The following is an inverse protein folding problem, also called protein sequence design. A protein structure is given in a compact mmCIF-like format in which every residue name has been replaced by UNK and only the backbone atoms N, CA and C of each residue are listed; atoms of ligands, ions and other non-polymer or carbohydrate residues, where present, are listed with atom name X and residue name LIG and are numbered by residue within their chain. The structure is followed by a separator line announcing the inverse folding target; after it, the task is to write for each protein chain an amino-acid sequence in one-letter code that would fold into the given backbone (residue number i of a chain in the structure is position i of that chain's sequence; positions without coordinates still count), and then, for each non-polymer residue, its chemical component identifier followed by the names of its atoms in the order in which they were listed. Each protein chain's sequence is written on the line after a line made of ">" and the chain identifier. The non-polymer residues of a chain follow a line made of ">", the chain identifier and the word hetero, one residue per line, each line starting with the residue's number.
data_IF_666410071690
#
_entry.id   IF_666410071690
#
_cell.length_a   1.000
_cell.length_b   1.000
_cell.length_c   1.000
_cell.angle_alpha   90.00
_cell.angle_beta   90.00
_cell.angle_gamma   90.00
#
_symmetry.space_group_name_H-M   'P 1'
#
loop_
_entity.id
_entity.type
_entity.pdbx_description
1 polymer ?
#
# COMPACT_ATOMS: atom_id res chain seq x y z
N UNK A 1 -32.05 4.04 20.35
CA UNK A 1 -32.15 3.97 19.30
C UNK A 1 -30.93 4.61 18.36
N UNK A 2 -30.01 3.93 18.58
CA UNK A 2 -28.89 4.96 17.28
C UNK A 2 -28.77 4.48 16.31
N UNK A 3 -29.27 5.38 15.75
CA UNK A 3 -29.30 5.20 14.01
C UNK A 3 -27.66 5.21 13.66
N UNK A 4 -27.41 3.87 13.11
CA UNK A 4 -26.32 4.07 12.55
C UNK A 4 -26.54 4.66 10.82
N UNK A 5 -26.86 5.90 11.19
CA UNK A 5 -26.41 6.71 9.72
C UNK A 5 -24.82 6.41 9.47
N UNK A 6 -24.92 5.73 8.57
CA UNK A 6 -23.09 5.41 8.04
C UNK A 6 -22.64 6.67 7.90
N UNK A 7 -21.68 7.15 9.07
CA UNK A 7 -21.02 8.50 9.23
C UNK A 7 -20.27 8.11 8.02
N UNK A 8 -20.07 9.28 6.94
CA UNK A 8 -19.25 9.16 5.85
C UNK A 8 -17.82 9.30 5.87
N UNK A 9 -17.11 8.21 5.96
CA UNK A 9 -15.50 8.18 5.68
C UNK A 9 -14.80 9.89 5.24
N UNK A 10 -13.75 9.96 6.59
CA UNK A 10 -13.17 11.00 5.74
C UNK A 10 -12.56 10.34 5.33
N UNK A 11 -11.86 11.78 4.17
CA UNK A 11 -10.77 11.60 3.55
C UNK A 11 -9.52 10.58 4.15
N UNK A 12 -8.90 11.51 5.49
CA UNK A 12 -7.90 10.98 5.90
C UNK A 12 -8.21 9.23 6.45
N UNK A 13 -9.72 9.21 7.05
CA UNK A 13 -9.41 7.65 6.97
C UNK A 13 -9.86 6.88 5.83
N UNK A 14 -10.29 7.13 4.68
CA UNK A 14 -10.26 6.50 3.67
C UNK A 14 -8.35 5.97 3.40
N UNK A 15 -8.03 7.35 3.00
CA UNK A 15 -6.38 7.15 2.94
C UNK A 15 -5.95 5.93 3.79
N UNK A 16 -5.88 5.66 5.19
CA UNK A 16 -5.50 4.58 6.03
C UNK A 16 -5.89 3.72 5.23
N UNK A 17 -7.37 3.42 5.07
CA UNK A 17 -8.28 2.00 4.61
C UNK A 17 -7.17 1.55 3.04
N UNK A 18 -7.13 2.67 2.19
CA UNK A 18 -6.08 2.67 0.89
C UNK A 18 -5.12 1.62 0.99
N UNK A 19 -4.11 2.70 2.32
CA UNK A 19 -2.72 2.00 2.66
C UNK A 19 -2.54 0.60 3.04
N UNK A 20 -3.81 0.32 3.69
CA UNK A 20 -3.82 -1.42 4.39
C UNK A 20 -4.32 -2.47 3.20
N UNK A 21 -5.28 -1.71 2.27
CA UNK A 21 -4.95 -2.42 1.31
C UNK A 21 -4.41 -2.49 0.26
N UNK A 22 -3.74 -1.86 -0.05
CA UNK A 22 -2.34 -1.81 -0.72
C UNK A 22 -0.92 -2.73 -0.14
N UNK A 23 -1.04 -2.91 0.97
CA UNK A 23 -0.43 -3.81 1.60
C UNK A 23 -0.42 -5.06 1.91
N UNK A 24 -1.34 -5.21 1.53
CA UNK A 24 -1.67 -6.47 1.30
C UNK A 24 -1.34 -7.83 0.13
N UNK A 25 -1.07 -7.04 -0.87
CA UNK A 25 -1.30 -7.48 -2.26
C UNK A 25 0.22 -6.47 -3.33
N UNK A 26 0.88 -5.94 -2.66
CA UNK A 26 2.37 -5.12 -3.60
C UNK A 26 1.61 -3.68 -4.41
N UNK A 27 0.40 -4.35 -5.54
CA UNK A 27 -0.86 -3.77 -6.11
C UNK A 27 -2.03 -4.11 -5.79
N UNK A 28 -2.87 -2.36 -6.12
CA UNK A 28 -3.84 -3.11 -6.16
C UNK A 28 -4.92 -2.18 -7.10
N UNK A 29 -5.71 -3.03 -8.39
CA UNK A 29 -6.34 -2.47 -8.74
C UNK A 29 -7.09 -1.10 -8.34
N UNK A 30 -7.04 0.00 -9.03
CA UNK A 30 -7.95 1.64 -8.80
C UNK A 30 -9.50 1.02 -8.47
N UNK A 31 -9.73 0.20 -9.95
CA UNK A 31 -11.01 -0.01 -9.45
C UNK A 31 -11.74 -0.78 -8.52
N UNK A 32 -11.01 -1.52 -7.91
CA UNK A 32 -11.45 -2.52 -6.11
C UNK A 32 -11.32 -1.70 -5.44
N UNK A 33 -11.01 -0.08 -4.98
CA UNK A 33 -10.82 0.26 -4.12
C UNK A 33 -12.53 1.34 -3.84
N UNK A 34 -13.12 1.31 -5.34
CA UNK A 34 -14.38 1.81 -5.09
C UNK A 34 -15.45 1.07 -4.49
N UNK A 35 -16.09 1.35 -3.67
CA UNK A 35 -17.20 0.52 -3.25
C UNK A 35 -18.65 1.08 -3.49
N UNK A 36 -19.50 0.94 -4.34
CA UNK A 36 -21.01 0.99 -5.19
C UNK A 36 -21.90 1.38 -4.24
N UNK A 37 -21.99 0.95 -3.16
CA UNK A 37 -23.16 1.38 -1.96
C UNK A 37 -23.16 2.98 -1.08
N UNK A 38 -21.68 3.18 -1.38
CA UNK A 38 -21.42 4.59 -0.86
C UNK A 38 -21.80 5.77 -1.87
N UNK A 39 -21.85 5.53 -3.41
CA UNK A 39 -22.42 6.32 -4.37
C UNK A 39 -21.58 7.28 -4.73
N UNK A 40 -21.76 8.35 -5.11
CA UNK A 40 -21.18 9.32 -5.88
C UNK A 40 -20.21 10.00 -4.55
N UNK A 41 -20.85 10.18 -3.44
CA UNK A 41 -19.76 10.47 -2.09
C UNK A 41 -18.84 9.48 -2.17
N UNK A 42 -18.59 8.20 -2.05
CA UNK A 42 -17.78 7.38 -1.98
C UNK A 42 -16.76 7.62 -2.52
N UNK A 43 -17.15 7.49 -4.32
CA UNK A 43 -16.21 7.83 -5.44
C UNK A 43 -15.35 8.67 -5.29
N UNK A 44 -15.92 10.44 -4.66
CA UNK A 44 -15.30 11.92 -4.52
C UNK A 44 -14.27 11.47 -3.63
N UNK A 45 -14.57 10.98 -2.20
CA UNK A 45 -13.83 11.15 -1.04
C UNK A 45 -12.88 9.67 -1.38
N UNK A 46 -12.78 8.45 -2.01
CA UNK A 46 -11.68 8.09 -2.20
C UNK A 46 -11.19 8.31 -3.97
N UNK A 47 -11.25 9.16 -4.45
CA UNK A 47 -10.44 9.53 -5.41
C UNK A 47 -9.49 10.76 -4.85
N UNK A 48 -10.37 11.25 -4.21
CA UNK A 48 -9.37 12.60 -3.11
C UNK A 48 -8.43 12.24 -2.56
N UNK A 49 -9.18 10.68 -1.79
CA UNK A 49 -7.65 10.31 -0.88
C UNK A 49 -6.52 9.91 -1.82
N UNK A 50 -7.02 9.14 -2.91
CA UNK A 50 -5.66 8.59 -3.94
C UNK A 50 -5.03 9.71 -4.19
N UNK A 51 -5.80 10.91 -4.29
CA UNK A 51 -4.82 12.30 -4.90
C UNK A 51 -4.04 13.17 -3.86
N UNK A 52 -4.54 12.97 -2.39
CA UNK A 52 -3.74 13.43 -1.43
C UNK A 52 -2.40 12.29 -1.17
N UNK A 53 -2.83 10.77 -1.34
CA UNK A 53 -1.40 9.77 -1.06
C UNK A 53 -0.62 9.91 -2.26
N UNK A 54 -1.18 9.98 -3.71
CA UNK A 54 0.03 10.70 -4.40
C UNK A 54 0.64 12.02 -4.05
N UNK A 55 -0.10 12.87 -3.64
CA UNK A 55 0.44 14.26 -3.35
C UNK A 55 1.54 14.20 -1.90
N UNK A 56 0.90 13.48 -1.30
CA UNK A 56 2.46 13.15 0.22
C UNK A 56 3.07 11.91 -0.79
N UNK A 57 3.60 11.13 -1.73
CA UNK A 57 4.14 10.64 -2.32
C UNK A 57 4.44 9.48 -1.13
N UNK A 58 3.19 9.00 -0.94
CA UNK A 58 3.04 7.68 -0.39
C UNK A 58 2.47 6.49 -0.89
N UNK A 59 1.87 6.55 -2.46
CA UNK A 59 1.80 5.86 -3.63
C UNK A 59 1.99 6.10 -4.86
N UNK A 60 1.89 5.50 -5.74
CA UNK A 60 2.48 5.09 -7.48
C UNK A 60 1.25 4.51 -7.72
N UNK A 61 1.14 5.35 -9.51
CA UNK A 61 0.19 5.46 -10.19
C UNK A 61 0.31 4.39 -11.12
N UNK A 62 0.12 3.35 -11.29
CA UNK A 62 0.74 2.46 -12.44
C UNK A 62 -0.21 2.04 -14.00
N UNK A 63 0.10 2.36 -14.80
CA UNK A 63 -0.73 2.02 -16.12
C UNK A 63 0.33 1.93 -17.50
N UNK A 64 -0.31 -0.01 -17.96
CA UNK A 64 1.14 -0.15 -18.72
C UNK A 64 0.81 0.36 -19.92
N UNK A 65 -0.36 0.63 -20.42
CA UNK A 65 -0.81 0.79 -21.79
C UNK A 65 -2.09 1.97 -21.65
N UNK A 66 -2.41 2.50 -22.99
CA UNK A 66 -3.83 3.86 -22.56
C UNK A 66 -4.77 2.70 -22.42
N UNK A 67 -5.73 3.30 -21.58
CA UNK A 67 -6.98 2.27 -21.67
C UNK A 67 -6.88 0.63 -21.02
N UNK A 68 -5.32 0.53 -20.48
CA UNK A 68 -5.42 -0.64 -19.70
C UNK A 68 -5.92 -0.30 -18.19
N UNK A 69 -5.87 -1.28 -17.24
CA UNK A 69 -5.78 -1.09 -16.02
C UNK A 69 -5.44 -0.39 -15.33
N UNK A 70 -5.55 0.87 -14.21
CA UNK A 70 -4.46 1.34 -13.15
C UNK A 70 -4.49 0.46 -12.49
N UNK A 71 -3.65 0.24 -11.87
CA UNK A 71 -2.99 -0.29 -9.94
C UNK A 71 -2.06 0.99 -9.45
N UNK A 72 -2.36 0.82 -8.29
CA UNK A 72 -1.64 1.61 -6.99
C UNK A 72 -0.65 0.79 -6.27
N UNK A 73 0.59 1.11 -6.15
CA UNK A 73 1.66 0.64 -5.33
C UNK A 73 2.05 1.40 -4.31
N UNK A 74 2.26 0.87 -2.98
CA UNK A 74 2.74 1.88 -2.01
C UNK A 74 4.26 1.87 -2.50
N UNK A 75 4.54 3.20 -1.83
CA UNK A 75 6.06 3.78 -1.91
C UNK A 75 6.77 3.26 -0.94
N UNK A 76 7.28 2.16 -1.09
CA UNK A 76 8.31 1.98 -0.06
C UNK A 76 9.08 3.41 0.47
N UNK A 77 9.42 3.87 1.30
CA UNK A 77 10.29 4.87 1.80
C UNK A 77 11.15 3.99 2.85
N UNK A 78 11.79 3.08 1.66
CA UNK A 78 12.92 2.49 1.90
C UNK A 78 14.11 3.60 2.71
N UNK A 79 14.33 4.05 3.42
CA UNK A 79 15.48 4.11 4.27
C UNK A 79 16.15 2.64 4.00
N UNK A 80 17.19 2.75 2.81
CA UNK A 80 17.96 1.49 3.36
C UNK A 80 19.04 1.52 4.01
N UNK A 81 18.75 2.17 5.25
CA UNK A 81 19.41 2.24 6.74
C UNK A 81 20.20 0.67 6.59
N UNK A 82 21.34 0.50 5.99
CA UNK A 82 22.20 0.37 6.51
C UNK A 82 22.16 -0.78 7.55
N UNK A 83 22.66 -1.90 7.23
CA UNK A 83 23.07 -3.51 7.96
C UNK A 83 24.11 -4.38 7.13
N UNK A 84 24.95 -3.25 6.36
CA UNK A 84 26.38 -4.08 6.36
C UNK A 84 27.63 -4.12 7.78
N UNK A 85 27.80 -5.55 8.09
CA UNK A 85 29.14 -6.13 8.12
C UNK A 85 28.80 -6.82 9.20
N UNK A 86 29.38 -8.18 8.46
CA UNK A 86 30.13 -8.75 9.21
C UNK A 86 29.89 -9.91 10.16
N UNK A 87 30.15 -10.83 10.32
CA UNK A 87 30.20 -12.27 10.70
C UNK A 87 31.13 -13.22 10.11
N UNK A 88 32.52 -12.70 9.93
CA UNK A 88 33.51 -13.94 9.49
C UNK A 88 34.06 -14.50 10.47
N UNK A 89 33.84 -15.32 11.53
CA UNK A 89 34.36 -16.37 12.75
C UNK A 89 34.37 -18.06 12.47
N UNK A 90 36.04 -18.13 12.18
CA UNK A 90 36.36 -19.11 12.33
C UNK A 90 35.43 -20.30 13.18
N UNK A 91 35.18 -21.18 12.82
CA UNK A 91 34.85 -22.61 13.28
C UNK A 91 36.10 -23.62 12.17
N UNK A 92 37.09 -24.13 13.45
CA UNK A 92 38.29 -24.70 12.83
C UNK A 92 38.21 -26.17 13.06
N UNK A 93 38.73 -26.87 12.09
CA UNK A 93 39.17 -28.47 12.01
C UNK A 93 38.57 -29.27 12.59
N UNK A 94 38.87 -30.79 11.70
CA UNK A 94 38.86 -31.71 12.06
C UNK A 94 37.41 -32.57 11.68
N UNK A 95 37.81 -33.33 10.51
CA UNK A 95 36.88 -34.95 10.59
C UNK A 95 38.16 -35.72 10.11
N UNK A 96 38.74 -36.65 10.62
CA UNK A 96 39.63 -37.97 10.52
C UNK A 96 38.43 -39.25 10.43
N UNK A 97 38.79 -39.39 9.58
CA UNK A 97 38.27 -41.02 9.26
C UNK A 97 37.36 -41.25 7.83
N UNK A 98 37.59 -41.66 7.00
CA UNK A 98 37.68 -43.17 6.60
C UNK A 98 39.00 -43.38 5.45
#
# INVERSE_FOLDING_TARGET
>A
HHNIDREVLSVRERMSNILDVIRIGDFCEFATLFNPEEGKQGVVVTFLAILELCKESLIDIVQSESFAPIYLKTRSNVHEDSVNHSNHQQAQTQNDGD
#
